data_IF_113935658760
#
_entry.id   IF_113935658760
#
_cell.length_a   1.000
_cell.length_b   1.000
_cell.length_c   1.000
_cell.angle_alpha   90.00
_cell.angle_beta   90.00
_cell.angle_gamma   90.00
#
_symmetry.space_group_name_H-M   'P 1'
#
loop_
_entity.id
_entity.type
_entity.pdbx_description
1 polymer ?
#
# COMPACT_ATOMS: atom_id res chain seq x y z
N UNK A 1 -5.39 -0.42 -21.60
CA UNK A 1 -5.84 -1.79 -21.42
C UNK A 1 -5.79 -2.01 -20.15
N UNK A 2 -6.45 -1.63 -18.88
CA UNK A 2 -5.99 -1.92 -17.51
C UNK A 2 -5.10 -3.13 -17.37
N UNK A 3 -4.03 -3.12 -16.87
CA UNK A 3 -3.23 -4.66 -16.38
C UNK A 3 -3.72 -5.18 -15.52
N UNK A 4 -4.79 -4.80 -14.50
CA UNK A 4 -5.30 -5.47 -13.61
C UNK A 4 -6.00 -6.81 -14.08
N UNK A 5 -6.83 -6.22 -15.45
CA UNK A 5 -7.73 -7.39 -15.96
C UNK A 5 -7.08 -8.41 -15.87
N UNK A 6 -6.32 -8.76 -16.34
CA UNK A 6 -5.25 -10.18 -17.01
C UNK A 6 -4.89 -11.02 -15.83
N UNK A 7 -4.12 -9.74 -14.58
CA UNK A 7 -3.54 -10.60 -13.48
C UNK A 7 -4.64 -11.03 -12.44
N UNK A 8 -5.75 -10.73 -12.19
CA UNK A 8 -6.95 -11.10 -11.73
C UNK A 8 -7.28 -12.31 -11.87
N UNK A 9 -7.63 -12.36 -13.67
CA UNK A 9 -8.51 -13.48 -14.51
C UNK A 9 -7.43 -14.88 -14.19
N UNK A 10 -5.89 -14.62 -14.62
CA UNK A 10 -5.63 -15.41 -14.10
C UNK A 10 -4.86 -16.85 -12.89
N UNK A 11 -5.12 -15.23 -11.82
CA UNK A 11 -4.35 -15.82 -10.36
C UNK A 11 -5.66 -16.54 -9.81
N UNK A 12 -6.92 -15.97 -10.00
CA UNK A 12 -8.21 -16.59 -9.23
C UNK A 12 -8.35 -18.27 -9.10
N UNK A 13 -7.46 -19.02 -10.31
CA UNK A 13 -7.54 -20.68 -10.58
C UNK A 13 -6.63 -21.10 -9.46
N UNK A 14 -5.41 -20.30 -8.72
CA UNK A 14 -4.79 -21.00 -7.99
C UNK A 14 -4.81 -20.44 -6.55
N UNK A 15 -5.88 -19.36 -6.48
CA UNK A 15 -5.82 -18.65 -4.94
C UNK A 15 -6.77 -19.67 -4.15
N UNK A 16 -6.84 -20.87 -5.27
CA UNK A 16 -7.92 -21.74 -4.25
C UNK A 16 -7.60 -22.57 -3.02
N UNK A 17 -8.52 -22.25 -1.95
CA UNK A 17 -8.31 -22.76 -0.46
C UNK A 17 -7.64 -22.10 0.64
N UNK A 18 -8.10 -20.58 0.53
CA UNK A 18 -7.97 -19.57 1.82
C UNK A 18 -9.36 -18.62 1.66
N UNK A 19 -8.50 -17.96 3.38
CA UNK A 19 -9.66 -16.86 3.03
C UNK A 19 -9.49 -15.55 2.34
N UNK A 20 -8.10 -15.07 1.77
CA UNK A 20 -8.11 -14.37 0.24
C UNK A 20 -9.13 -14.68 -0.85
N UNK A 21 -8.83 -16.27 -1.04
CA UNK A 21 -9.70 -16.65 -2.51
C UNK A 21 -11.03 -16.59 -2.04
N UNK A 22 -11.57 -16.68 -0.80
CA UNK A 22 -12.82 -16.49 -0.52
C UNK A 22 -13.43 -14.95 -0.53
N UNK A 23 -12.83 -14.52 -0.34
CA UNK A 23 -13.48 -12.96 -0.47
C UNK A 23 -12.66 -12.30 -2.23
N UNK A 24 -12.36 -12.74 -2.64
CA UNK A 24 -11.99 -12.65 -4.38
C UNK A 24 -13.12 -13.11 -4.82
N UNK A 25 -13.42 -14.42 -4.60
CA UNK A 25 -14.80 -14.86 -4.97
C UNK A 25 -16.29 -14.13 -4.88
N UNK A 26 -16.04 -13.14 -3.50
CA UNK A 26 -17.23 -12.23 -3.02
C UNK A 26 -17.25 -11.37 -4.02
N UNK A 27 -15.69 -10.45 -4.07
CA UNK A 27 -15.56 -9.32 -4.91
C UNK A 27 -15.85 -9.98 -6.45
N UNK A 28 -15.57 -10.79 -7.54
CA UNK A 28 -15.56 -10.96 -8.34
C UNK A 28 -16.96 -11.17 -9.11
N UNK A 29 -18.06 -12.38 -8.22
CA UNK A 29 -19.30 -12.65 -7.90
C UNK A 29 -19.32 -13.30 -9.71
N UNK A 30 -20.58 -13.74 -10.02
CA UNK A 30 -21.34 -14.37 -10.79
C UNK A 30 -20.53 -14.27 -12.69
N UNK A 31 -19.86 -13.31 -12.69
CA UNK A 31 -19.63 -12.63 -14.10
C UNK A 31 -18.41 -13.23 -14.31
N UNK A 32 -17.54 -13.57 -13.35
CA UNK A 32 -15.97 -14.91 -13.45
C UNK A 32 -16.10 -16.31 -14.67
N UNK A 33 -17.44 -16.83 -13.97
CA UNK A 33 -17.59 -18.05 -14.51
C UNK A 33 -17.93 -17.52 -16.35
N UNK A 34 -18.57 -17.11 -16.69
CA UNK A 34 -18.84 -17.12 -17.88
C UNK A 34 -17.38 -16.86 -18.92
N UNK A 35 -16.61 -16.01 -18.73
CA UNK A 35 -15.18 -16.14 -18.81
C UNK A 35 -13.68 -16.83 -19.10
N UNK A 36 -13.85 -17.57 -17.97
CA UNK A 36 -12.82 -18.56 -17.57
C UNK A 36 -13.24 -19.70 -18.33
N UNK A 37 -14.32 -20.19 -19.34
CA UNK A 37 -14.39 -21.12 -20.23
C UNK A 37 -13.44 -21.28 -21.64
N UNK A 38 -13.35 -19.79 -22.02
CA UNK A 38 -12.95 -19.66 -23.23
C UNK A 38 -11.33 -19.56 -23.36
N UNK A 39 -10.03 -19.00 -21.91
CA UNK A 39 -9.02 -19.59 -22.04
C UNK A 39 -8.06 -20.76 -22.21
N UNK A 40 -7.49 -20.50 -23.28
CA UNK A 40 -6.95 -21.79 -24.27
C UNK A 40 -5.34 -21.89 -23.27
N UNK A 41 -5.15 -23.21 -22.44
CA UNK A 41 -3.98 -23.35 -21.79
C UNK A 41 -2.70 -23.30 -22.42
N UNK A 42 -2.07 -22.57 -22.85
CA UNK A 42 -1.09 -22.74 -23.51
C UNK A 42 0.32 -21.24 -23.49
N UNK A 43 -0.22 -20.55 -22.42
CA UNK A 43 0.71 -19.62 -22.33
C UNK A 43 0.97 -19.26 -20.71
N UNK A 44 1.26 -20.91 -19.93
CA UNK A 44 1.86 -20.80 -18.27
C UNK A 44 3.54 -21.12 -18.05
N UNK A 45 4.55 -19.93 -18.90
CA UNK A 45 5.71 -19.53 -18.23
C UNK A 45 5.38 -19.33 -16.53
N UNK A 46 6.21 -20.64 -15.55
CA UNK A 46 6.28 -20.35 -14.26
C UNK A 46 6.76 -19.30 -13.66
N UNK A 47 6.98 -17.85 -14.49
CA UNK A 47 7.08 -16.76 -13.80
C UNK A 47 6.21 -15.79 -13.70
N UNK A 48 4.82 -16.22 -14.60
CA UNK A 48 3.78 -14.64 -14.72
C UNK A 48 2.43 -15.23 -13.55
N UNK A 49 2.73 -16.86 -13.19
CA UNK A 49 1.58 -17.09 -12.44
C UNK A 49 1.97 -16.95 -11.05
N UNK A 50 2.64 -16.66 -10.47
CA UNK A 50 3.30 -16.14 -8.75
C UNK A 50 2.97 -14.78 -9.00
N UNK A 51 3.43 -14.24 -9.71
CA UNK A 51 2.95 -12.69 -10.28
C UNK A 51 1.66 -12.04 -9.99
N UNK A 52 0.91 -12.99 -10.43
CA UNK A 52 -0.76 -12.67 -10.77
C UNK A 52 -1.07 -12.95 -9.45
N UNK A 53 -0.32 -14.32 -8.88
CA UNK A 53 -0.90 -14.30 -7.17
C UNK A 53 -0.82 -13.55 -6.33
N UNK A 54 0.62 -12.81 -6.66
CA UNK A 54 0.90 -11.74 -5.50
C UNK A 54 0.39 -10.63 -5.58
N UNK A 55 0.00 -10.12 -6.51
CA UNK A 55 -1.04 -8.84 -7.20
C UNK A 55 -2.50 -9.06 -6.88
N UNK A 56 -3.39 -10.11 -7.04
CA UNK A 56 -4.34 -10.32 -6.32
C UNK A 56 -4.39 -10.40 -4.84
N UNK A 57 -3.31 -11.04 -4.02
CA UNK A 57 -3.27 -10.89 -2.49
C UNK A 57 -2.98 -9.68 -2.37
N UNK A 58 -2.19 -8.91 -2.95
CA UNK A 58 -2.08 -6.83 -2.71
C UNK A 58 -3.59 -6.43 -2.97
N UNK A 59 -4.30 -7.04 -3.61
CA UNK A 59 -4.96 -6.09 -4.21
C UNK A 59 -6.51 -6.18 -3.21
N UNK A 60 -6.44 -7.64 -2.87
CA UNK A 60 -7.59 -8.02 -1.68
C UNK A 60 -7.15 -7.68 -0.60
N UNK A 61 -6.01 -7.77 -0.14
CA UNK A 61 -5.68 -7.09 1.54
C UNK A 61 -5.74 -6.19 1.34
N UNK A 62 -5.57 -5.33 0.70
CA UNK A 62 -5.60 -3.80 0.60
C UNK A 62 -6.92 -3.23 1.10
N UNK A 63 -7.58 -3.50 -0.34
CA UNK A 63 -9.14 -2.95 -0.15
C UNK A 63 -9.62 -3.80 1.10
N UNK A 64 -9.70 -4.89 1.53
CA UNK A 64 -10.80 -5.39 2.76
C UNK A 64 -10.00 -4.93 3.77
N UNK A 65 -8.80 -4.57 3.88
CA UNK A 65 -7.92 -4.01 5.32
C UNK A 65 -8.23 -2.77 5.36
N UNK A 66 -8.12 -2.45 4.98
CA UNK A 66 -8.95 -0.60 4.51
C UNK A 66 -10.28 -0.62 5.21
N UNK A 67 -11.26 -1.21 4.82
CA UNK A 67 -12.45 -1.72 5.32
C UNK A 67 -12.42 -2.24 6.66
N UNK A 68 -11.42 -2.74 7.40
CA UNK A 68 -11.42 -3.29 8.42
C UNK A 68 -11.32 -2.13 9.72
N UNK A 69 -10.04 -1.40 9.36
CA UNK A 69 -9.29 -0.42 9.93
C UNK A 69 -10.27 0.75 9.75
N UNK A 70 -11.24 1.21 8.63
CA UNK A 70 -12.36 2.36 8.64
C UNK A 70 -13.64 1.78 9.42
N UNK A 71 -13.70 0.81 10.31
CA UNK A 71 -14.82 0.21 11.04
C UNK A 71 -14.71 -0.01 12.38
N UNK A 72 -12.90 0.29 12.49
CA UNK A 72 -12.40 0.24 14.21
C UNK A 72 -13.15 0.95 15.08
N UNK A 73 -13.74 2.08 14.96
CA UNK A 73 -14.49 2.81 15.94
C UNK A 73 -15.94 3.01 15.46
N UNK A 74 -16.55 2.18 14.72
CA UNK A 74 -17.78 1.62 14.72
C UNK A 74 -18.38 2.58 13.89
N UNK A 75 -17.94 3.40 13.02
CA UNK A 75 -18.24 4.19 11.70
C UNK A 75 -17.01 4.88 10.87
N UNK A 76 -17.90 4.48 9.22
CA UNK A 76 -17.33 4.92 8.23
C UNK A 76 -17.38 6.26 7.72
N UNK A 77 -16.57 7.13 7.52
CA UNK A 77 -16.49 8.54 7.84
C UNK A 77 -16.75 8.69 6.24
N UNK A 78 -16.86 10.14 5.44
CA UNK A 78 -16.91 10.28 3.84
C UNK A 78 -15.74 10.60 3.71
N UNK A 79 -14.53 11.10 4.72
CA UNK A 79 -12.96 11.10 4.36
C UNK A 79 -12.21 9.84 4.14
N UNK A 80 -13.03 8.71 4.43
CA UNK A 80 -12.45 7.06 4.37
C UNK A 80 -12.45 6.85 2.99
N UNK A 81 -13.65 7.21 2.95
CA UNK A 81 -14.53 6.66 1.73
C UNK A 81 -14.13 7.00 0.22
N UNK A 82 -13.91 8.48 0.61
CA UNK A 82 -12.77 9.25 -0.65
C UNK A 82 -11.29 9.39 -0.68
N UNK A 83 -10.53 8.56 0.58
CA UNK A 83 -9.53 7.51 0.31
C UNK A 83 -9.31 7.05 -0.28
N UNK A 84 -10.51 6.17 0.44
CA UNK A 84 -10.33 4.53 -0.54
C UNK A 84 -10.42 4.80 -2.10
N UNK A 85 -11.69 5.62 -2.50
CA UNK A 85 -11.95 5.93 -4.16
C UNK A 85 -10.30 6.87 -4.30
N UNK A 86 -9.55 7.73 -3.66
CA UNK A 86 -8.82 8.11 -4.33
C UNK A 86 -7.51 7.22 -4.48
N UNK A 87 -7.53 6.29 -3.54
CA UNK A 87 -6.64 5.15 -3.81
C UNK A 87 -6.94 4.17 -5.13
N UNK A 88 -7.83 4.04 -5.26
CA UNK A 88 -8.64 3.00 -6.27
C UNK A 88 -8.32 4.03 -7.81
N UNK A 89 -8.20 5.11 -7.66
CA UNK A 89 -8.03 6.09 -8.56
C UNK A 89 -6.68 6.06 -8.90
N UNK A 90 -5.47 5.95 -7.57
CA UNK A 90 -3.98 6.42 -8.25
C UNK A 90 -3.82 4.55 -8.76
N UNK A 91 -3.89 3.77 -8.40
CA UNK A 91 -4.00 2.32 -8.36
C UNK A 91 -4.30 2.09 -10.20
N UNK A 92 -5.23 2.70 -11.12
CA UNK A 92 -5.58 3.19 -12.09
C UNK A 92 -7.21 2.44 -12.25
N UNK A 93 -8.35 1.92 -11.21
CA UNK A 93 -8.84 0.79 -11.29
C UNK A 93 -9.92 1.82 -11.88
N UNK A 94 -10.72 0.94 -12.98
CA UNK A 94 -12.01 1.64 -13.10
C UNK A 94 -12.95 0.12 -13.69
N UNK A 95 -14.41 0.43 -13.96
CA UNK A 95 -14.95 -0.14 -14.47
C UNK A 95 -15.36 -1.33 -13.01
N UNK A 96 -15.04 -3.02 -13.59
CA UNK A 96 -15.61 -4.08 -12.44
C UNK A 96 -14.41 -4.07 -11.36
N UNK A 97 -13.34 -3.41 -12.06
CA UNK A 97 -12.30 -3.33 -10.84
C UNK A 97 -11.92 -2.60 -9.39
N UNK A 98 -12.69 -1.59 -9.90
CA UNK A 98 -13.42 -0.62 -9.14
C UNK A 98 -14.29 -1.00 -7.74
N UNK A 99 -15.43 -1.11 -8.60
CA UNK A 99 -16.26 -2.42 -8.36
C UNK A 99 -16.23 -3.60 -7.00
N UNK A 100 -15.20 -4.06 -7.67
CA UNK A 100 -14.59 -5.14 -6.63
C UNK A 100 -14.20 -4.64 -5.79
N UNK A 101 -13.00 -3.36 -5.79
CA UNK A 101 -12.27 -3.13 -4.99
C UNK A 101 -13.51 -2.61 -3.58
N UNK A 102 -14.63 -2.16 -3.85
CA UNK A 102 -15.54 -1.32 -3.20
C UNK A 102 -16.27 -2.66 -2.62
N UNK A 103 -16.70 -3.89 -3.12
CA UNK A 103 -16.70 -4.91 -2.57
C UNK A 103 -16.08 -5.67 -1.37
N UNK A 104 -14.38 -5.52 -1.54
CA UNK A 104 -13.64 -6.07 -0.64
C UNK A 104 -13.65 -5.19 0.53
N UNK A 105 -13.80 -3.81 0.37
CA UNK A 105 -13.72 -2.84 1.34
C UNK A 105 -14.95 -3.14 2.32
N UNK A 106 -16.21 -3.10 1.88
CA UNK A 106 -17.43 -3.31 2.27
C UNK A 106 -17.35 -4.92 2.92
N UNK A 107 -16.77 -5.81 2.39
CA UNK A 107 -16.58 -6.95 3.14
C UNK A 107 -15.48 -7.25 4.54
N UNK A 108 -14.37 -6.04 4.62
CA UNK A 108 -13.97 -5.71 5.83
C UNK A 108 -14.46 -4.88 6.78
N UNK A 109 -15.24 -4.56 6.27
CA UNK A 109 -16.01 -3.62 7.33
C UNK A 109 -17.11 -4.60 8.63
N UNK A 110 -17.10 -6.46 7.86
CA UNK A 110 -18.35 -7.21 8.50
C UNK A 110 -17.11 -7.36 10.12
N UNK A 111 -18.35 -7.39 10.87
CA UNK A 111 -17.50 -8.02 12.27
C UNK A 111 -17.28 -9.19 12.24
N UNK A 112 -17.38 -10.82 11.52
CA UNK A 112 -17.12 -11.49 11.41
C UNK A 112 -15.52 -11.65 10.21
N UNK A 113 -15.30 -10.52 9.96
CA UNK A 113 -13.61 -10.39 9.13
C UNK A 113 -12.79 -11.04 9.88
N UNK A 114 -12.41 -11.84 9.19
CA UNK A 114 -11.21 -12.79 9.33
C UNK A 114 -9.76 -12.40 9.13
N UNK A 115 -9.34 -10.93 9.92
CA UNK A 115 -8.28 -10.82 9.92
C UNK A 115 -7.19 -11.23 10.59
N UNK A 116 -6.98 -12.24 10.69
CA UNK A 116 -5.92 -12.79 11.07
C UNK A 116 -5.48 -13.83 10.02
N UNK A 117 -6.40 -14.96 9.49
CA UNK A 117 -6.35 -15.40 8.42
C UNK A 117 -5.80 -14.80 7.37
N UNK A 118 -6.59 -13.61 6.85
CA UNK A 118 -6.14 -12.95 5.51
C UNK A 118 -4.84 -12.22 5.55
N UNK A 119 -4.54 -11.78 6.83
CA UNK A 119 -3.05 -11.56 7.32
C UNK A 119 -2.15 -12.19 7.46
N UNK A 120 -2.51 -13.66 7.61
CA UNK A 120 -1.06 -14.72 7.77
C UNK A 120 -1.30 -15.53 6.23
N UNK A 121 -2.19 -15.11 5.25
CA UNK A 121 -2.19 -15.51 3.85
C UNK A 121 -1.36 -14.62 2.92
N UNK A 122 -1.55 -13.11 3.43
CA UNK A 122 -1.28 -11.90 3.18
C UNK A 122 0.74 -12.00 2.79
N UNK A 123 0.91 -12.33 4.25
CA UNK A 123 2.67 -12.73 4.84
C UNK A 123 2.75 -13.85 3.80
N UNK A 124 2.07 -14.95 3.35
CA UNK A 124 2.37 -16.19 2.89
C UNK A 124 2.79 -16.07 1.42
N UNK A 125 2.26 -15.27 0.76
CA UNK A 125 1.86 -15.10 -0.66
C UNK A 125 3.28 -14.05 -1.11
N UNK A 126 3.77 -12.96 0.22
CA UNK A 126 4.33 -11.90 -0.10
C UNK A 126 5.91 -11.87 0.41
N UNK A 127 6.16 -13.44 0.54
CA UNK A 127 7.28 -13.43 1.26
C UNK A 127 8.36 -13.30 0.41
N UNK A 128 9.38 -12.76 1.18
CA UNK A 128 10.61 -11.91 0.17
C UNK A 128 10.41 -10.41 -0.31
N UNK A 129 8.61 -10.16 -0.30
CA UNK A 129 8.74 -8.87 -0.85
C UNK A 129 8.44 -7.77 -0.29
N UNK A 130 9.38 -7.08 0.71
CA UNK A 130 9.16 -6.29 1.96
C UNK A 130 8.80 -5.10 1.00
N UNK A 131 9.15 -4.93 -0.11
CA UNK A 131 8.67 -3.30 -0.35
C UNK A 131 6.86 -3.44 -0.65
N UNK A 132 6.25 -4.79 -0.75
CA UNK A 132 5.02 -4.80 -1.25
C UNK A 132 4.49 -4.53 0.23
N UNK A 133 5.01 -5.42 1.44
CA UNK A 133 4.46 -5.26 2.58
C UNK A 133 4.52 -3.86 3.11
N UNK A 134 5.47 -2.87 2.84
CA UNK A 134 5.65 -1.54 3.34
C UNK A 134 4.75 -0.89 2.46
N UNK A 135 4.56 -0.87 1.13
CA UNK A 135 3.16 0.09 0.49
C UNK A 135 2.03 0.10 1.06
N UNK A 136 1.67 -1.67 0.94
CA UNK A 136 0.36 -2.19 2.04
C UNK A 136 0.43 -1.16 3.21
N UNK A 137 1.57 -1.37 3.92
CA UNK A 137 1.13 -0.55 5.33
C UNK A 137 1.11 0.97 5.43
N UNK A 138 2.07 1.59 4.38
CA UNK A 138 1.66 3.00 4.15
C UNK A 138 0.43 3.30 3.26
N UNK A 139 -0.15 2.59 2.53
CA UNK A 139 -2.01 2.67 2.35
C UNK A 139 -2.74 2.78 3.62
N UNK A 140 -2.91 1.87 4.37
CA UNK A 140 -3.33 1.70 5.62
C UNK A 140 -3.19 2.66 6.27
N UNK A 141 -2.30 3.33 6.74
CA UNK A 141 -1.71 4.43 7.16
C UNK A 141 -2.20 5.54 7.10
N UNK A 142 -2.34 5.74 5.60
CA UNK A 142 -2.74 7.12 4.81
C UNK A 142 -4.17 6.82 5.02
N UNK A 143 -5.18 5.63 5.06
CA UNK A 143 -6.46 5.60 5.10
C UNK A 143 -6.96 5.78 6.58
N UNK A 144 -6.04 5.50 7.50
CA UNK A 144 -6.44 5.81 9.22
C UNK A 144 -6.29 7.57 9.54
N UNK A 145 -5.33 8.25 8.74
CA UNK A 145 -5.33 9.37 8.42
C UNK A 145 -5.95 10.30 7.67
N UNK A 146 -6.77 9.84 6.89
CA UNK A 146 -7.77 10.79 5.79
C UNK A 146 -8.32 11.32 6.52
N UNK A 147 -9.02 11.82 7.44
CA UNK A 147 -9.04 12.65 8.22
C UNK A 147 -8.33 14.07 8.85
N UNK A 148 -7.52 13.74 9.08
CA UNK A 148 -6.28 14.34 9.60
C UNK A 148 -5.94 13.68 11.23
N UNK A 149 -6.59 13.14 11.65
CA UNK A 149 -6.69 12.72 12.92
C UNK A 149 -6.93 10.82 13.27
N UNK A 150 -5.79 9.87 13.46
CA UNK A 150 -5.64 8.69 13.59
C UNK A 150 -6.54 7.98 14.98
N UNK A 151 -7.58 7.34 14.89
CA UNK A 151 -8.50 7.31 15.98
C UNK A 151 -7.90 6.08 17.17
N UNK A 152 -8.11 6.00 17.97
CA UNK A 152 -6.98 5.36 19.19
C UNK A 152 -7.87 3.58 18.42
N UNK A 153 -8.67 3.44 18.08
CA UNK A 153 -9.07 2.05 17.70
C UNK A 153 -8.82 2.04 16.47
N UNK A 154 -8.32 2.53 15.43
CA UNK A 154 -7.52 2.37 14.21
C UNK A 154 -6.01 2.06 14.53
N UNK A 155 -5.60 3.15 15.43
CA UNK A 155 -4.07 2.84 15.89
C UNK A 155 -3.76 1.48 16.17
N UNK A 156 -4.80 0.69 17.12
CA UNK A 156 -5.00 -0.71 17.82
C UNK A 156 -5.45 -1.64 16.27
N UNK A 157 -5.50 -1.32 15.18
CA UNK A 157 -5.79 -2.19 14.01
C UNK A 157 -4.62 -1.93 13.99
N UNK A 158 -3.63 -0.91 13.10
CA UNK A 158 -2.47 -0.61 12.49
C UNK A 158 -1.58 -1.38 13.55
N UNK A 159 -1.63 -1.35 14.95
CA UNK A 159 -0.78 -2.26 16.04
C UNK A 159 -0.85 -3.40 15.79
N UNK A 160 -1.91 -4.40 15.44
CA UNK A 160 -2.42 -5.49 15.47
C UNK A 160 -1.71 -6.06 13.82
N UNK A 161 -2.17 -5.14 12.97
CA UNK A 161 -1.72 -5.84 11.53
C UNK A 161 -0.23 -5.99 11.91
N UNK A 162 0.25 -4.71 12.26
CA UNK A 162 2.09 -4.91 12.12
C UNK A 162 2.90 -5.80 12.94
N UNK A 163 1.96 -6.25 13.62
CA UNK A 163 2.56 -7.81 14.87
C UNK A 163 2.10 -8.64 14.09
N UNK A 164 0.98 -9.05 13.47
CA UNK A 164 0.72 -10.24 12.62
C UNK A 164 1.77 -10.62 11.56
N UNK A 165 1.80 -9.11 10.88
CA UNK A 165 3.17 -9.09 9.12
C UNK A 165 4.48 -9.49 10.59
N UNK A 166 4.81 -9.26 11.26
CA UNK A 166 6.26 -9.01 11.81
C UNK A 166 6.86 -7.89 11.51
N UNK A 167 5.94 -7.00 11.32
CA UNK A 167 6.61 -5.45 10.74
C UNK A 167 6.90 -5.08 12.59
N UNK A 168 8.08 -4.43 12.72
CA UNK A 168 8.58 -4.02 14.10
C UNK A 168 7.99 -2.36 14.26
N UNK A 169 7.55 -2.10 15.28
CA UNK A 169 6.38 -1.13 15.40
C UNK A 169 7.00 0.52 15.53
N UNK A 170 8.76 0.40 15.37
CA UNK A 170 9.45 1.35 15.08
C UNK A 170 9.55 1.80 13.68
N UNK A 171 9.05 0.71 12.73
CA UNK A 171 9.05 0.89 11.58
C UNK A 171 7.25 1.94 11.10
N UNK A 172 6.58 1.04 12.13
CA UNK A 172 5.22 2.00 11.82
C UNK A 172 5.41 3.48 12.13
N UNK A 173 5.85 3.83 13.71
CA UNK A 173 5.89 4.81 13.90
C UNK A 173 7.14 5.94 13.28
N UNK A 174 7.98 5.46 12.32
CA UNK A 174 9.03 6.22 11.53
C UNK A 174 7.87 6.56 9.93
N UNK A 175 6.77 5.76 9.85
CA UNK A 175 5.98 5.97 8.63
C UNK A 175 5.31 7.07 9.12
N UNK A 176 4.45 6.90 9.86
CA UNK A 176 3.46 7.93 10.42
C UNK A 176 4.22 9.23 10.40
N UNK A 177 5.30 9.53 11.73
CA UNK A 177 6.65 10.76 11.15
C UNK A 177 6.35 11.39 9.82
N UNK A 178 6.80 10.26 8.58
CA UNK A 178 7.02 10.83 7.53
C UNK A 178 5.45 11.30 6.74
N UNK A 179 4.56 10.55 7.22
CA UNK A 179 3.48 10.94 6.94
C UNK A 179 3.08 12.19 7.54
N UNK A 180 3.03 12.92 8.41
CA UNK A 180 2.62 13.62 8.96
C UNK A 180 3.29 14.75 8.63
N UNK A 181 4.83 14.50 8.26
CA UNK A 181 5.65 15.55 7.77
C UNK A 181 5.44 16.40 6.78
N UNK A 182 4.71 15.16 5.64
CA UNK A 182 4.07 15.29 3.33
C UNK A 182 3.01 16.20 4.43
N UNK A 183 1.50 15.86 5.28
CA UNK A 183 0.56 16.67 5.32
C UNK A 183 1.01 18.03 6.00
N UNK A 184 2.02 18.32 6.24
CA UNK A 184 2.25 19.62 6.92
C UNK A 184 3.10 20.39 5.98
N UNK A 185 3.32 20.06 4.90
CA UNK A 185 4.36 20.51 4.01
C UNK A 185 2.63 20.86 2.69
N UNK A 186 1.97 20.04 2.96
CA UNK A 186 0.75 20.65 1.68
C UNK A 186 -0.11 21.88 2.67
N UNK A 187 0.22 21.82 3.38
CA UNK A 187 -1.28 23.36 4.36
C UNK A 187 -0.42 24.33 4.40
N UNK A 188 1.05 24.61 4.28
CA UNK A 188 2.17 25.90 4.41
C UNK A 188 2.94 25.93 2.70
N UNK A 189 1.82 25.88 1.48
CA UNK A 189 2.27 26.29 0.29
C UNK A 189 2.38 28.06 0.31
N UNK A 190 2.51 28.57 0.97
CA UNK A 190 2.57 29.82 1.09
C UNK A 190 4.43 30.81 1.78
N UNK A 191 4.86 29.63 1.80
CA UNK A 191 6.31 29.70 2.31
C UNK A 191 7.24 28.79 1.42
N UNK A 192 8.12 29.61 0.99
CA UNK A 192 8.85 28.81 -0.24
C UNK A 192 10.38 28.21 0.01
N UNK A 193 10.18 27.52 1.41
CA UNK A 193 10.84 26.04 1.92
C UNK A 193 10.38 25.20 2.64
N UNK A 194 10.15 23.95 2.55
CA UNK A 194 9.53 23.02 3.65
C UNK A 194 10.08 23.21 4.59
N UNK A 195 10.23 23.23 5.89
CA UNK A 195 11.63 23.12 7.34
C UNK A 195 12.38 22.21 7.15
N UNK A 196 13.72 22.57 7.65
CA UNK A 196 14.65 21.82 7.21
C UNK A 196 14.10 20.04 8.52
N UNK A 197 13.21 20.38 9.34
CA UNK A 197 12.93 19.42 10.35
C UNK A 197 12.04 18.42 9.22
N UNK A 198 10.99 18.75 8.41
CA UNK A 198 10.58 17.88 7.62
C UNK A 198 11.58 17.45 6.56
N UNK A 199 12.24 18.03 6.29
CA UNK A 199 13.41 17.35 4.90
C UNK A 199 13.71 16.21 5.76
N UNK A 200 14.31 15.83 7.26
CA UNK A 200 14.97 14.76 8.38
C UNK A 200 14.06 13.88 8.42
N UNK A 201 12.29 14.42 8.58
CA UNK A 201 11.32 13.62 8.28
C UNK A 201 11.17 12.71 7.24
N UNK A 202 10.84 13.71 6.54
CA UNK A 202 10.65 12.64 4.61
C UNK A 202 12.14 11.49 4.93
N UNK A 203 13.54 11.47 5.09
CA UNK A 203 14.60 10.76 5.04
C UNK A 203 14.42 10.00 6.12
N UNK A 204 13.47 10.06 7.51
CA UNK A 204 13.44 9.32 8.05
C UNK A 204 14.51 8.80 8.74
N UNK A 205 15.48 10.05 9.48
CA UNK A 205 16.35 10.26 10.65
C UNK A 205 16.24 11.61 11.56
N UNK A 206 17.03 11.43 12.26
CA UNK A 206 17.40 12.31 13.41
C UNK A 206 18.26 13.55 12.80
N UNK A 207 18.10 15.21 13.21
CA UNK A 207 19.23 16.00 12.58
C UNK A 207 20.01 16.03 13.38
N UNK A 208 20.32 14.87 14.22
CA UNK A 208 22.04 14.71 15.00
C UNK A 208 22.56 13.44 14.16
N UNK A 209 22.11 12.74 13.70
CA UNK A 209 22.62 11.73 12.76
C UNK A 209 24.25 12.07 11.85
N UNK A 210 24.99 11.55 11.73
CA UNK A 210 26.42 11.93 11.09
C UNK A 210 25.96 11.71 9.74
N UNK A 211 26.65 12.38 8.37
CA UNK A 211 26.53 12.73 6.77
C UNK A 211 26.22 11.03 6.14
N UNK A 212 27.19 9.97 6.99
CA UNK A 212 27.06 8.64 6.68
C UNK A 212 26.15 7.87 6.92
N UNK A 213 25.19 8.20 7.93
CA UNK A 213 23.96 7.56 8.38
C UNK A 213 22.87 8.14 7.68
N UNK A 214 22.94 9.65 7.55
CA UNK A 214 22.01 10.47 6.29
C UNK A 214 22.06 9.58 4.91
N UNK A 215 23.37 9.50 4.54
CA UNK A 215 23.71 8.45 3.10
C UNK A 215 23.13 7.68 2.98
N UNK A 216 23.25 6.79 4.65
CA UNK A 216 22.86 4.78 4.25
C UNK A 216 20.83 5.63 4.63
N UNK A 217 20.74 6.40 4.40
CA UNK A 217 19.31 6.19 5.24
C UNK A 217 18.81 6.56 3.53
N UNK A 218 19.29 7.73 2.81
CA UNK A 218 18.76 8.06 1.60
C UNK A 218 18.80 6.75 0.49
N UNK A 219 19.65 6.45 0.84
CA UNK A 219 20.55 5.02 -0.31
C UNK A 219 19.04 3.92 -0.13
N UNK A 220 18.69 3.50 0.91
CA UNK A 220 18.04 2.81 1.77
C UNK A 220 16.84 3.12 1.29
N UNK A 221 16.17 4.06 1.05
CA UNK A 221 14.67 4.76 0.93
C UNK A 221 14.78 4.80 -1.23
N UNK A 222 15.82 5.27 -1.31
CA UNK A 222 15.81 5.09 -2.93
C UNK A 222 15.57 3.61 -3.32
N UNK A 223 16.39 3.11 -3.03
CA UNK A 223 16.34 1.59 -3.32
C UNK A 223 14.95 1.23 -3.20
N UNK A 224 14.28 1.20 -2.09
CA UNK A 224 13.02 0.72 -2.09
C UNK A 224 11.78 1.59 -2.72
N UNK A 225 12.42 2.62 -3.05
CA UNK A 225 11.04 3.59 -3.93
C UNK A 225 11.04 3.26 -5.70
N UNK A 226 12.43 2.98 -5.58
CA UNK A 226 12.87 3.00 -7.21
C UNK A 226 12.39 2.69 -8.51
N UNK A 227 11.71 3.33 -9.40
CA UNK A 227 10.71 2.95 -10.36
C UNK A 227 11.08 1.81 -10.83
N UNK A 228 12.40 1.44 -11.20
CA UNK A 228 12.75 0.37 -11.66
C UNK A 228 12.57 -1.29 -11.00
N UNK A 229 13.06 -1.43 -9.69
CA UNK A 229 12.87 -2.13 -8.77
C UNK A 229 11.30 -2.39 -8.72
N UNK A 230 10.55 -1.17 -8.64
CA UNK A 230 9.37 -1.78 -8.85
C UNK A 230 8.60 -2.47 -9.71
N UNK A 231 8.76 -1.79 -11.19
CA UNK A 231 8.78 -2.70 -12.38
C UNK A 231 8.92 -4.29 -12.38
N UNK A 232 10.69 -4.56 -11.82
CA UNK A 232 11.01 -5.58 -11.49
C UNK A 232 10.35 -6.53 -10.61
N UNK A 233 9.48 -5.52 -9.44
CA UNK A 233 8.67 -6.75 -8.91
C UNK A 233 7.19 -6.85 -9.03
N UNK A 234 7.03 -6.41 -10.11
CA UNK A 234 5.46 -6.40 -11.02
C UNK A 234 4.57 -5.45 -10.46
N UNK A 235 4.73 -4.54 -10.08
CA UNK A 235 4.18 -3.55 -9.56
C UNK A 235 3.34 -2.98 -10.66
N UNK A 236 2.25 -2.49 -10.96
CA UNK A 236 1.31 -1.59 -12.14
C UNK A 236 2.32 -0.29 -11.88
N UNK A 237 1.68 0.13 -13.68
CA UNK A 237 2.38 1.63 -13.80
C UNK A 237 2.29 3.17 -12.99
N UNK A 238 1.16 2.76 -12.79
CA UNK A 238 0.29 3.74 -11.72
C UNK A 238 0.86 3.74 -10.74
N UNK A 239 1.17 2.17 -10.19
CA UNK A 239 1.82 2.51 -8.86
C UNK A 239 3.27 3.07 -8.62
N UNK A 240 4.21 3.07 -10.02
CA UNK A 240 4.85 3.66 -10.14
C UNK A 240 5.23 5.24 -10.41
N UNK A 241 4.08 5.38 -10.72
CA UNK A 241 4.10 6.80 -11.09
C UNK A 241 3.98 7.74 -9.63
N UNK A 242 3.21 7.24 -8.58
CA UNK A 242 3.15 7.43 -7.24
C UNK A 242 5.06 7.68 -6.38
N UNK A 243 5.69 6.05 -6.58
CA UNK A 243 7.09 5.76 -6.28
C UNK A 243 7.86 7.00 -7.29
N UNK A 244 7.33 7.35 -8.16
CA UNK A 244 8.12 8.29 -8.87
C UNK A 244 8.38 9.79 -8.13
N UNK A 245 7.27 10.16 -8.18
CA UNK A 245 6.88 11.53 -6.98
C UNK A 245 7.51 11.29 -5.64
N UNK A 246 7.23 10.03 -4.97
CA UNK A 246 8.02 10.00 -3.45
C UNK A 246 9.78 9.89 -3.71
N UNK A 247 10.07 8.86 -4.76
CA UNK A 247 11.67 9.68 -5.02
C UNK A 247 12.28 10.49 -5.33
N UNK A 248 11.17 11.58 -6.14
CA UNK A 248 11.65 12.98 -6.17
C UNK A 248 11.48 13.81 -4.88
N UNK A 249 10.11 13.36 -3.78
CA UNK A 249 10.73 13.86 -2.41
C UNK A 249 11.32 13.90 -2.00
N UNK A 250 12.32 12.30 -1.61
CA UNK A 250 13.14 12.19 -1.35
C UNK A 250 14.61 12.60 -0.98
N UNK A 251 14.73 13.15 -2.88
CA UNK A 251 15.72 13.65 -3.37
C UNK A 251 16.18 15.04 -3.17
N UNK A 252 14.85 15.79 -3.46
CA UNK A 252 14.82 16.87 -2.76
C UNK A 252 14.91 17.20 -1.29
N UNK A 253 14.66 16.17 -0.20
CA UNK A 253 14.74 16.56 1.38
C UNK A 253 16.09 16.24 1.89
N UNK A 254 16.99 15.22 0.65
CA UNK A 254 18.40 15.02 0.69
C UNK A 254 19.51 16.14 0.58
N UNK A 255 18.68 16.29 -0.90
CA UNK A 255 19.72 17.77 -1.08
C UNK A 255 19.91 18.96 -0.42
N UNK A 256 18.56 19.34 0.21
CA UNK A 256 17.95 20.35 1.39
C UNK A 256 18.62 20.31 2.46
N UNK A 257 18.76 19.10 3.07
CA UNK A 257 19.51 18.89 4.26
C UNK A 257 21.47 19.03 3.76
N UNK A 258 21.88 18.52 3.18
CA UNK A 258 23.25 18.54 2.47
C UNK A 258 23.78 20.14 2.25
N UNK A 259 22.85 21.37 1.45
CA UNK A 259 22.85 22.45 1.00
C UNK A 259 23.18 22.73 2.68
N UNK A 260 22.34 22.56 3.75
CA UNK A 260 22.54 23.17 5.07
C UNK A 260 23.24 22.83 5.88
N UNK A 261 24.22 21.50 5.89
CA UNK A 261 25.14 21.16 6.30
C UNK A 261 26.30 21.64 5.46
N UNK A 262 26.64 22.10 5.01
CA UNK A 262 27.72 22.18 3.82
C UNK A 262 28.30 21.61 3.03
N UNK A 263 28.01 20.13 3.12
CA UNK A 263 28.76 19.24 2.30
C UNK A 263 27.98 18.35 0.70
#
# INVERSE_FOLDING_TARGET
>A
MAWWGKAIVGAFGFIVGGPLGALMGVAFGHNFDRRMIGIEQSDWTSGGVDQDRVQAAFFTATFSVMGYIAKADGKVTRDEIRLAEEVMRQLGLDGEMRESAKKLFNEGKSEDFPIDEILDQFKSELKHRTTLVQMFLEIQLQAAYADGVMDASEEKALVHICQRLGIPLSQLKRMEEMLKAGFGGQRQKSSTQGSLSDAYAIVGVENTVSDAELKKAYRRLMSQHHPDKLVAKGLPDEMIKDATAKTQQIKAAYEQIRKTRGS
#
